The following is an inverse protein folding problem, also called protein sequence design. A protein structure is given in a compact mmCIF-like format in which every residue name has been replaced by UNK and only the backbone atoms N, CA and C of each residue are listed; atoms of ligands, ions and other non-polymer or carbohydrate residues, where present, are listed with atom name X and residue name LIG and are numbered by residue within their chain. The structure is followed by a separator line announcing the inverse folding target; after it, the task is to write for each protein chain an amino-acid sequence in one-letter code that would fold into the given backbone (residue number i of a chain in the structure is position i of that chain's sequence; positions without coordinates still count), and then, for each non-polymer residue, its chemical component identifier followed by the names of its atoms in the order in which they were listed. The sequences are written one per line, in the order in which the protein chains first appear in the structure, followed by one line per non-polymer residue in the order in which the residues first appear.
data_IF_718067871672
#
_entry.id   IF_718067871672
#
_cell.length_a   1.000
_cell.length_b   1.000
_cell.length_c   1.000
_cell.angle_alpha   90.00
_cell.angle_beta   90.00
_cell.angle_gamma   90.00
#
_symmetry.space_group_name_H-M   'P 1'
#
loop_
_entity.id
_entity.type
_entity.pdbx_description
1 polymer ?
#
# COMPACT_ATOMS: atom_id res chain seq x y z
N UNK A 1 -23.26 -22.38 11.05
CA UNK A 1 -22.20 -21.36 10.69
C UNK A 1 -21.65 -21.15 9.50
N UNK A 2 -22.10 -20.56 8.48
CA UNK A 2 -20.96 -20.04 7.13
C UNK A 2 -19.78 -20.13 7.59
N UNK A 3 -18.60 -20.86 7.41
CA UNK A 3 -17.39 -20.52 7.65
C UNK A 3 -17.10 -19.25 7.03
N UNK A 4 -16.65 -18.06 7.17
CA UNK A 4 -16.00 -16.87 7.06
C UNK A 4 -14.82 -16.81 6.71
N UNK A 5 -14.46 -16.88 5.27
CA UNK A 5 -12.95 -16.49 4.66
C UNK A 5 -12.48 -15.17 5.17
N UNK A 6 -11.29 -15.26 6.07
CA UNK A 6 -11.04 -14.45 6.28
C UNK A 6 -9.67 -13.92 5.75
N UNK A 7 -9.10 -12.51 5.09
CA UNK A 7 -8.15 -12.50 4.34
C UNK A 7 -7.39 -11.00 5.09
N UNK A 8 -6.21 -11.28 5.63
CA UNK A 8 -5.43 -10.45 5.95
C UNK A 8 -4.61 -9.52 5.30
N UNK A 9 -4.36 -8.11 5.11
CA UNK A 9 -3.65 -7.48 4.30
C UNK A 9 -3.15 -6.77 5.01
N UNK A 10 -1.70 -6.87 4.88
CA UNK A 10 -0.61 -6.20 6.17
C UNK A 10 -0.63 -4.55 5.39
N UNK A 11 -0.01 -4.02 6.47
CA UNK A 11 0.15 -2.34 5.98
C UNK A 11 1.23 -2.46 5.57
N UNK A 12 0.53 -1.29 4.58
CA UNK A 12 2.23 -0.57 3.24
C UNK A 12 2.54 -0.33 3.86
N UNK A 13 3.98 0.18 3.04
CA UNK A 13 4.83 1.29 3.58
C UNK A 13 4.13 2.38 2.80
N UNK A 14 4.72 3.53 4.36
CA UNK A 14 4.25 4.91 4.04
C UNK A 14 5.38 5.74 3.82
N UNK A 15 4.83 6.86 2.33
CA UNK A 15 5.52 7.24 1.84
C UNK A 15 6.36 6.59 0.45
N UNK A 16 7.08 7.57 0.13
CA UNK A 16 8.79 6.51 -0.90
C UNK A 16 9.82 6.52 0.12
N UNK A 17 10.00 7.33 1.12
CA UNK A 17 11.61 6.74 1.72
C UNK A 17 11.13 5.82 2.58
N UNK A 18 11.83 4.66 2.19
CA UNK A 18 12.02 2.86 2.59
C UNK A 18 12.83 2.94 4.39
N UNK A 19 13.37 4.46 4.56
CA UNK A 19 14.20 3.98 5.90
C UNK A 19 13.64 5.11 6.88
N UNK A 20 12.46 5.81 6.88
CA UNK A 20 11.95 6.32 7.51
C UNK A 20 11.55 5.84 8.78
N UNK A 21 10.94 6.39 9.95
CA UNK A 21 10.73 6.16 11.15
C UNK A 21 9.41 5.58 11.18
N UNK A 22 8.49 5.96 10.61
CA UNK A 22 7.38 5.68 10.39
C UNK A 22 7.29 4.29 9.49
N UNK A 23 8.06 3.61 8.62
CA UNK A 23 8.17 2.28 8.01
C UNK A 23 9.18 1.44 8.85
N UNK A 24 10.21 1.72 9.59
CA UNK A 24 10.13 0.79 10.77
C UNK A 24 9.16 0.40 12.23
N UNK A 25 8.00 0.98 11.90
CA UNK A 25 6.97 1.26 12.97
C UNK A 25 6.26 -0.10 12.57
N UNK A 26 6.34 0.45 10.99
CA UNK A 26 5.23 -0.38 9.92
C UNK A 26 5.70 -1.96 10.40
N UNK A 27 7.07 -1.91 9.89
CA UNK A 27 7.99 -3.67 10.05
C UNK A 27 8.13 -4.26 11.44
N UNK A 28 7.28 -3.43 12.50
CA UNK A 28 6.82 -4.44 13.87
C UNK A 28 5.82 -4.48 13.43
N UNK A 29 4.48 -3.81 13.65
CA UNK A 29 3.11 -4.16 13.31
C UNK A 29 3.17 -5.02 12.27
N UNK A 30 4.24 -5.27 11.14
CA UNK A 30 3.59 -6.58 10.25
C UNK A 30 4.13 -7.77 10.39
N UNK A 31 5.45 -7.23 11.04
CA UNK A 31 5.88 -8.66 12.57
C UNK A 31 4.81 -9.37 13.04
N UNK A 32 4.48 -8.64 13.60
CA UNK A 32 3.24 -9.14 14.47
C UNK A 32 2.03 -10.20 13.94
N UNK A 33 1.41 -9.07 12.81
CA UNK A 33 0.62 -9.42 11.60
C UNK A 33 0.73 -10.96 10.90
N UNK A 34 2.06 -11.00 10.33
CA UNK A 34 2.72 -11.84 10.38
C UNK A 34 2.41 -13.05 10.86
N UNK A 35 2.93 -12.85 11.67
CA UNK A 35 3.03 -13.75 13.77
C UNK A 35 1.14 -14.84 13.61
N UNK A 36 0.33 -13.39 13.55
CA UNK A 36 -0.75 -13.46 13.98
C UNK A 36 -1.68 -14.39 13.08
N UNK A 37 -1.09 -14.19 11.57
CA UNK A 37 -1.81 -15.04 10.63
C UNK A 37 -1.03 -16.60 10.25
N UNK A 38 0.05 -16.65 10.83
CA UNK A 38 0.71 -17.98 10.82
C UNK A 38 -0.22 -18.85 12.04
N UNK A 39 -0.44 -18.22 13.43
CA UNK A 39 -0.87 -18.87 14.77
C UNK A 39 -2.26 -18.91 14.50
N UNK A 40 -3.24 -18.44 14.07
CA UNK A 40 -4.31 -18.53 12.98
C UNK A 40 -4.64 -19.32 11.76
N UNK A 41 -3.67 -19.61 11.23
CA UNK A 41 -3.47 -19.89 9.65
C UNK A 41 -4.57 -19.15 8.62
N UNK A 42 -4.46 -17.84 9.17
CA UNK A 42 -5.19 -16.91 8.35
C UNK A 42 -4.54 -16.94 7.23
N UNK A 43 -5.03 -16.53 5.83
CA UNK A 43 -3.78 -16.13 4.23
C UNK A 43 -3.99 -14.54 4.86
N UNK A 44 -2.62 -14.57 4.08
CA UNK A 44 -1.74 -13.16 4.18
C UNK A 44 -1.66 -12.63 2.61
N UNK A 45 -2.09 -10.95 2.34
CA UNK A 45 -1.84 -10.41 1.21
C UNK A 45 -0.40 -9.55 2.11
N UNK A 46 0.57 -10.46 1.23
CA UNK A 46 2.23 -9.28 1.41
C UNK A 46 2.10 -8.39 0.87
N UNK A 47 1.09 -7.07 0.60
CA UNK A 47 1.03 -5.83 -0.07
C UNK A 47 2.47 -5.00 0.28
N UNK A 48 3.09 -4.95 2.01
CA UNK A 48 3.96 -4.41 2.20
C UNK A 48 5.30 -4.35 0.95
N UNK A 49 5.80 -6.24 0.96
CA UNK A 49 6.34 -6.33 0.26
C UNK A 49 6.59 -6.11 -1.32
N UNK A 50 5.69 -6.07 -1.84
CA UNK A 50 5.19 -5.57 -2.90
C UNK A 50 5.93 -3.93 -3.11
N UNK A 51 4.79 -3.38 -2.48
CA UNK A 51 5.31 -1.71 -2.46
C UNK A 51 6.76 -1.37 -2.61
N UNK A 52 7.27 -2.36 -1.11
CA UNK A 52 8.70 -1.97 -1.01
C UNK A 52 9.52 -2.01 -2.41
N UNK A 53 9.39 -3.02 -3.05
CA UNK A 53 9.95 -3.21 -4.39
C UNK A 53 10.25 -2.59 -5.41
N UNK A 54 8.87 -1.56 -5.44
CA UNK A 54 8.55 -0.26 -6.07
C UNK A 54 9.57 0.76 -5.65
N UNK A 55 9.63 0.82 -4.89
CA UNK A 55 10.92 2.07 -4.32
C UNK A 55 11.76 1.63 -4.77
N UNK A 56 12.46 0.42 -4.69
CA UNK A 56 14.20 0.19 -4.08
C UNK A 56 14.53 0.93 -5.75
N UNK A 57 13.76 1.09 -6.88
CA UNK A 57 14.22 1.52 -8.09
C UNK A 57 14.18 3.04 -8.46
N UNK A 58 13.57 3.87 -7.26
CA UNK A 58 13.17 5.22 -7.49
C UNK A 58 14.13 5.78 -6.86
N UNK A 59 15.19 6.30 -7.28
CA UNK A 59 15.90 7.36 -6.51
C UNK A 59 15.73 8.97 -6.87
N UNK A 60 15.05 9.39 -7.17
CA UNK A 60 14.61 10.61 -7.83
C UNK A 60 13.62 11.14 -6.31
N UNK A 61 13.80 12.81 -6.40
CA UNK A 61 13.14 13.39 -5.89
C UNK A 61 12.06 13.49 -6.07
N UNK A 62 10.88 13.35 -5.04
CA UNK A 62 9.75 13.15 -4.85
C UNK A 62 8.91 14.25 -4.15
N UNK A 63 7.67 14.84 -3.75
CA UNK A 63 6.72 15.82 -3.63
C UNK A 63 5.40 14.80 -2.87
N UNK A 64 5.52 14.82 -1.28
CA UNK A 64 4.58 14.58 -1.16
C UNK A 64 3.91 15.73 0.17
N UNK A 65 2.63 16.13 -0.08
CA UNK A 65 2.13 17.31 0.83
C UNK A 65 2.47 17.08 2.32
N UNK A 66 3.19 18.04 2.85
CA UNK A 66 2.82 18.06 4.33
C UNK A 66 2.26 18.23 5.51
N UNK A 67 0.71 18.79 5.02
CA UNK A 67 -0.11 18.98 5.54
C UNK A 67 -1.51 17.88 5.46
N UNK A 68 -2.13 17.19 6.83
CA UNK A 68 -3.00 15.77 6.72
C UNK A 68 -4.42 16.12 5.64
N UNK A 69 -4.62 17.46 6.04
CA UNK A 69 -6.02 18.21 4.78
C UNK A 69 -5.63 18.23 3.79
N UNK A 70 -4.35 18.20 3.11
CA UNK A 70 -4.45 18.46 2.04
C UNK A 70 -4.18 16.91 0.70
N UNK A 71 -4.06 15.26 2.32
CA UNK A 71 -4.20 14.26 1.55
C UNK A 71 -5.22 14.27 1.37
N UNK A 72 -6.17 14.67 2.16
CA UNK A 72 -7.92 14.54 2.45
C UNK A 72 -8.68 15.15 1.22
N UNK A 73 -7.87 16.27 0.92
CA UNK A 73 -8.57 16.62 -0.76
C UNK A 73 -8.17 16.32 -1.62
N UNK A 74 -6.87 15.28 -1.68
CA UNK A 74 -6.47 14.65 -3.03
C UNK A 74 -7.46 13.59 -3.22
N UNK A 75 -7.46 12.78 -1.91
CA UNK A 75 -8.22 11.34 -1.92
C UNK A 75 -9.58 11.81 -2.27
N UNK A 76 -10.32 13.17 -1.91
CA UNK A 76 -12.16 13.39 -2.58
C UNK A 76 -11.85 13.69 -3.78
N UNK A 77 -10.55 14.13 -4.57
CA UNK A 77 -10.91 15.17 -5.60
C UNK A 77 -9.81 14.02 -6.82
N UNK A 78 -9.10 13.02 -6.69
CA UNK A 78 -8.70 12.14 -7.07
C UNK A 78 -9.22 10.93 -7.59
N UNK A 79 -10.41 10.40 -8.00
CA UNK A 79 -11.61 9.33 -8.11
C UNK A 79 -11.25 8.86 -9.39
N UNK A 80 -10.62 9.65 -10.24
CA UNK A 80 -11.02 8.85 -11.67
C UNK A 80 -8.84 7.84 -11.81
N UNK A 81 -9.26 6.63 -11.93
CA UNK A 81 -7.68 6.26 -12.20
C UNK A 81 -7.12 7.23 -13.29
N UNK A 82 -7.22 7.57 -14.23
CA UNK A 82 -6.54 8.53 -14.70
C UNK A 82 -6.53 10.06 -14.36
N UNK A 83 -6.62 10.98 -13.48
CA UNK A 83 -6.39 11.87 -12.32
C UNK A 83 -5.48 11.30 -11.53
N UNK A 84 -5.57 9.90 -10.91
CA UNK A 84 -4.63 9.20 -10.07
C UNK A 84 -3.64 8.88 -10.64
N UNK A 85 -3.20 8.79 -11.59
CA UNK A 85 -1.94 8.78 -12.52
C UNK A 85 -1.11 9.94 -13.10
N UNK A 86 -2.10 11.19 -13.15
CA UNK A 86 -1.55 12.16 -13.70
C UNK A 86 -0.93 13.27 -12.30
N UNK A 87 -1.87 12.81 -11.05
CA UNK A 87 -1.39 13.37 -9.57
C UNK A 87 -0.13 12.48 -9.51
N UNK A 88 0.32 11.18 -9.47
CA UNK A 88 1.32 10.79 -8.82
C UNK A 88 2.66 10.69 -9.68
N UNK A 89 2.47 10.93 -11.07
CA UNK A 89 3.40 11.45 -12.19
C UNK A 89 4.15 12.61 -11.73
N UNK A 90 3.17 13.54 -11.67
CA UNK A 90 2.91 15.35 -10.94
C UNK A 90 4.00 15.45 -10.21
N UNK A 91 4.10 13.79 -9.34
CA UNK A 91 4.82 13.94 -7.87
C UNK A 91 6.02 13.60 -7.58
N UNK A 92 5.73 13.03 -8.68
CA UNK A 92 6.78 11.65 -9.06
C UNK A 92 7.07 10.76 -7.57
N UNK A 93 5.98 10.30 -7.44
CA UNK A 93 5.35 8.95 -6.54
C UNK A 93 5.33 7.94 -7.52
N UNK A 94 5.69 6.54 -6.79
CA UNK A 94 5.75 5.55 -7.69
C UNK A 94 4.48 4.80 -7.29
N UNK A 95 4.31 4.46 -5.88
CA UNK A 95 2.76 3.45 -5.47
C UNK A 95 1.54 4.38 -5.36
N UNK A 96 1.74 5.94 -5.32
CA UNK A 96 1.10 6.20 -4.28
C UNK A 96 0.76 7.57 -4.51
N UNK A 97 -0.15 8.37 -5.05
CA UNK A 97 -1.21 10.02 -5.49
C UNK A 97 -0.23 10.54 -3.93
N UNK A 98 -0.48 10.61 -2.61
CA UNK A 98 0.38 11.76 -1.67
C UNK A 98 1.00 11.07 -0.77
N UNK A 99 1.68 10.02 -0.78
CA UNK A 99 2.51 9.12 -0.12
C UNK A 99 1.60 8.14 0.58
N UNK A 100 0.37 7.74 0.84
CA UNK A 100 -0.73 6.90 1.74
C UNK A 100 -1.35 6.21 0.78
N UNK A 101 -2.24 7.33 -0.10
CA UNK A 101 -3.60 6.41 -1.22
C UNK A 101 -3.12 5.86 -2.20
N UNK A 102 -3.28 4.74 -2.60
CA UNK A 102 -2.93 4.15 -3.66
C UNK A 102 -3.05 5.10 -5.09
N UNK A 103 -2.32 4.76 -6.23
CA UNK A 103 -2.58 4.94 -7.43
C UNK A 103 -3.10 3.54 -7.94
N UNK A 104 -3.98 4.12 -9.60
CA UNK A 104 -4.47 3.05 -10.28
C UNK A 104 -3.88 1.90 -10.36
N UNK A 105 -2.53 1.91 -10.71
CA UNK A 105 -1.54 0.80 -10.87
C UNK A 105 -1.15 0.03 -9.27
N UNK A 106 -1.04 0.43 -8.50
CA UNK A 106 -0.84 -0.12 -6.83
C UNK A 106 -2.44 -0.87 -6.42
N UNK A 107 -3.23 0.07 -6.81
CA UNK A 107 -4.70 -0.47 -6.79
C UNK A 107 -4.83 -1.45 -7.44
N UNK A 108 -4.88 -1.61 -8.35
CA UNK A 108 -4.76 -2.65 -9.45
C UNK A 108 -3.80 -4.01 -8.79
N UNK A 109 -2.62 -3.90 -8.40
CA UNK A 109 -1.94 -4.78 -8.14
C UNK A 109 -2.47 -5.40 -6.79
N UNK A 110 -3.21 -4.72 -6.08
CA UNK A 110 -3.84 -5.35 -4.02
C UNK A 110 -4.74 -6.18 -4.81
N UNK A 111 -5.60 -5.60 -6.05
CA UNK A 111 -6.55 -6.32 -6.09
C UNK A 111 -6.05 -7.37 -6.70
N UNK A 112 -5.17 -7.53 -7.79
CA UNK A 112 -4.51 -9.30 -8.34
C UNK A 112 -4.35 -9.71 -7.24
N UNK A 113 -3.25 -9.56 -6.40
CA UNK A 113 -2.82 -10.20 -5.16
C UNK A 113 -3.54 -10.59 -4.11
N UNK A 114 -5.08 -9.87 -4.32
CA UNK A 114 -6.13 -10.31 -3.51
C UNK A 114 -7.21 -11.59 -4.10
N UNK A 115 -6.78 -11.49 -5.36
CA UNK A 115 -7.49 -12.51 -6.28
C UNK A 115 -6.77 -14.09 -6.13
N UNK A 116 -5.16 -13.31 -6.02
CA UNK A 116 -4.54 -14.93 -6.28
C UNK A 116 -4.54 -15.50 -4.60
N UNK A 117 -5.04 -14.91 -3.90
CA UNK A 117 -4.72 -15.42 -2.56
C UNK A 117 -6.41 -16.12 -1.68
N UNK A 118 -7.49 -15.92 -2.60
CA UNK A 118 -8.98 -15.93 -2.87
C UNK A 118 -8.73 -17.57 -3.45
N UNK A 119 -8.31 -17.71 -4.93
CA UNK A 119 -7.92 -18.58 -5.81
C UNK A 119 -7.44 -19.64 -4.77
N UNK A 120 -6.13 -19.86 -4.35
CA UNK A 120 -4.77 -20.57 -3.34
C UNK A 120 -5.91 -21.34 -2.65
N UNK A 121 -5.47 -22.38 -2.70
CA UNK A 121 -6.12 -23.76 -2.13
C UNK A 121 -5.62 -23.57 -0.86
#
# INVERSE_FOLDING_TARGET
MVDKNVLVINIPCIGEDLNNELNKKVDEYNKIIHKLCKDYSFKLVDFNFWKKSQLKTNTNKYFIPKKPFKMVLDFIFVRSPKISNIVSKKRNLVPTIDGVHLNDHSARKLAELIKEKISSK
#
